data_IF_482987265864
#
_entry.id   IF_482987265864
#
_cell.length_a   1.000
_cell.length_b   1.000
_cell.length_c   1.000
_cell.angle_alpha   90.00
_cell.angle_beta   90.00
_cell.angle_gamma   90.00
#
_symmetry.space_group_name_H-M   'P 1'
#
loop_
_entity.id
_entity.type
_entity.pdbx_description
1 polymer ?
#
# COMPACT_ATOMS: atom_id res chain seq x y z
N UNK A 1 4.44 8.90 -4.75
CA UNK A 1 4.58 9.17 -3.47
C UNK A 1 5.65 8.58 -3.00
N UNK A 2 5.86 6.95 -2.99
CA UNK A 2 7.03 6.26 -2.31
C UNK A 2 8.53 6.77 -2.76
N UNK A 3 8.90 7.31 -3.72
CA UNK A 3 10.24 7.94 -3.45
C UNK A 3 10.34 8.94 -2.44
N UNK A 4 9.19 9.54 -2.39
CA UNK A 4 9.35 11.13 -0.87
C UNK A 4 9.32 10.39 0.21
N UNK A 5 9.07 9.39 0.68
CA UNK A 5 8.79 8.80 1.54
C UNK A 5 10.11 8.31 2.15
N UNK A 6 10.81 7.48 0.86
CA UNK A 6 12.32 6.79 1.13
C UNK A 6 13.43 8.32 1.07
N UNK A 7 13.23 9.53 0.46
CA UNK A 7 14.03 10.65 0.86
C UNK A 7 14.01 11.11 2.38
N UNK A 8 12.93 10.55 2.20
CA UNK A 8 12.71 11.28 4.24
C UNK A 8 13.33 10.78 5.01
N UNK A 9 13.43 9.32 4.86
CA UNK A 9 13.80 7.50 5.77
C UNK A 9 14.90 8.42 5.72
N UNK A 10 16.30 8.29 4.30
CA UNK A 10 17.32 8.23 3.91
C UNK A 10 18.11 9.67 5.13
N UNK A 11 17.34 10.65 4.70
CA UNK A 11 16.93 12.28 5.28
C UNK A 11 17.44 11.97 6.83
N UNK A 12 16.28 11.32 7.52
CA UNK A 12 16.16 11.09 8.49
C UNK A 12 17.12 10.16 9.45
N UNK A 13 17.62 9.44 8.78
CA UNK A 13 18.70 8.55 8.74
C UNK A 13 19.91 8.74 8.81
N UNK A 14 20.48 10.09 7.92
CA UNK A 14 21.56 10.81 7.95
C UNK A 14 21.80 11.50 8.94
N UNK A 15 20.57 12.37 9.58
CA UNK A 15 20.74 13.60 10.32
C UNK A 15 20.68 12.56 11.77
N UNK A 16 20.54 11.32 12.11
CA UNK A 16 20.49 10.86 13.59
C UNK A 16 22.13 9.99 13.64
N UNK A 17 22.48 9.87 12.31
CA UNK A 17 23.93 9.18 11.89
C UNK A 17 24.98 10.06 12.55
N UNK A 18 24.29 11.34 11.96
CA UNK A 18 25.90 12.35 12.20
C UNK A 18 25.50 12.86 13.24
N UNK A 19 24.51 13.14 14.11
CA UNK A 19 24.15 13.70 15.49
C UNK A 19 24.83 12.55 16.68
N UNK A 20 24.72 11.25 16.09
CA UNK A 20 24.91 10.44 16.97
C UNK A 20 26.57 10.25 17.07
N UNK A 21 27.28 10.43 15.92
CA UNK A 21 29.04 10.50 15.57
C UNK A 21 29.11 11.52 15.86
N UNK A 22 28.63 12.97 16.06
CA UNK A 22 29.21 13.92 16.40
C UNK A 22 29.32 14.00 17.70
N UNK A 23 28.14 13.31 18.74
CA UNK A 23 28.60 13.63 20.42
C UNK A 23 29.94 12.19 20.36
N UNK A 24 29.40 11.20 20.02
CA UNK A 24 30.91 10.22 20.19
C UNK A 24 31.95 10.54 19.72
N UNK A 25 32.61 11.32 18.53
CA UNK A 25 33.61 11.62 17.82
C UNK A 25 34.01 12.74 19.19
N UNK A 26 33.46 13.58 19.76
CA UNK A 26 33.75 14.86 20.47
C UNK A 26 34.36 14.35 21.73
N UNK A 27 33.68 12.84 22.26
CA UNK A 27 33.91 11.90 23.44
C UNK A 27 35.36 11.08 23.48
N UNK A 28 35.56 10.36 22.43
CA UNK A 28 36.19 9.42 22.44
C UNK A 28 37.01 9.94 20.97
N UNK A 29 37.28 10.55 20.18
CA UNK A 29 37.70 10.58 19.20
C UNK A 29 37.23 10.11 17.91
N UNK A 30 37.47 10.07 16.45
CA UNK A 30 37.52 9.64 15.30
C UNK A 30 37.66 7.72 15.10
N UNK A 31 38.58 7.52 15.43
CA UNK A 31 39.39 6.39 15.37
C UNK A 31 39.07 5.33 17.17
N UNK A 32 39.12 5.78 17.80
CA UNK A 32 37.98 5.01 18.76
C UNK A 32 36.56 4.57 18.67
N UNK A 33 35.59 5.96 18.28
CA UNK A 33 33.98 6.20 17.97
C UNK A 33 34.06 5.05 17.09
N UNK A 34 34.75 4.50 15.60
CA UNK A 34 34.32 3.91 15.00
C UNK A 34 34.90 2.48 15.45
N UNK A 35 35.35 2.16 16.64
CA UNK A 35 36.02 1.05 16.30
C UNK A 35 35.47 0.20 18.04
N UNK A 36 34.76 0.99 18.81
CA UNK A 36 34.60 0.81 20.38
C UNK A 36 32.98 0.77 20.38
N UNK A 37 32.21 0.81 19.31
CA UNK A 37 30.81 0.87 19.19
C UNK A 37 29.99 1.02 18.42
N UNK A 38 29.61 -0.71 18.50
CA UNK A 38 28.54 -1.24 17.69
C UNK A 38 27.66 -0.48 16.72
N UNK A 39 27.06 0.40 17.67
CA UNK A 39 26.07 0.90 17.99
C UNK A 39 26.01 2.45 16.73
N UNK A 40 27.68 2.51 16.39
CA UNK A 40 27.91 3.60 15.58
C UNK A 40 27.50 2.85 14.37
N UNK A 41 28.20 2.07 13.69
CA UNK A 41 28.04 1.51 12.36
C UNK A 41 26.50 0.99 12.12
N UNK A 42 25.71 0.56 12.77
CA UNK A 42 24.43 0.10 12.60
C UNK A 42 23.79 1.35 11.76
N UNK A 43 23.42 2.85 12.21
CA UNK A 43 23.12 3.96 11.39
C UNK A 43 23.57 4.27 10.01
N UNK A 44 25.20 3.96 9.80
CA UNK A 44 25.50 4.32 8.83
C UNK A 44 25.09 2.74 7.77
N UNK A 45 25.16 1.29 8.32
CA UNK A 45 25.10 1.08 7.80
C UNK A 45 23.52 0.37 7.29
N UNK A 46 22.60 0.49 8.30
CA UNK A 46 21.30 0.94 7.80
C UNK A 46 20.63 2.00 6.62
N UNK A 47 21.55 3.27 6.46
CA UNK A 47 21.48 4.15 5.26
C UNK A 47 21.76 4.00 4.15
N UNK A 48 23.17 3.26 4.14
CA UNK A 48 23.48 2.35 2.97
C UNK A 48 22.49 1.58 2.48
N UNK A 49 22.45 0.34 3.44
CA UNK A 49 21.44 -0.59 3.04
C UNK A 49 20.22 -0.06 2.12
N UNK A 50 19.45 1.01 2.99
CA UNK A 50 18.09 1.25 2.46
C UNK A 50 18.59 2.03 1.29
N UNK A 51 19.76 3.11 0.96
CA UNK A 51 20.08 3.49 -0.42
C UNK A 51 19.85 2.52 -1.29
N UNK A 52 20.59 0.99 -1.13
CA UNK A 52 20.83 0.68 -2.29
C UNK A 52 20.00 -0.27 -2.80
N UNK A 53 19.02 -0.66 -2.04
CA UNK A 53 17.57 -1.50 -2.01
C UNK A 53 16.69 -0.28 -2.97
N UNK A 54 16.60 1.15 -2.50
CA UNK A 54 16.18 1.62 -3.51
C UNK A 54 15.79 1.56 -5.31
N UNK A 55 17.19 0.66 -5.46
CA UNK A 55 17.78 0.71 -6.95
C UNK A 55 16.99 -0.65 -7.38
N UNK A 56 16.42 -1.56 -6.49
CA UNK A 56 15.55 -2.48 -6.89
C UNK A 56 14.47 -2.73 -6.54
N UNK A 57 13.45 -2.96 -7.06
CA UNK A 57 12.08 -3.20 -7.09
C UNK A 57 11.50 -4.66 -7.17
N UNK A 58 12.31 -5.80 -6.22
CA UNK A 58 11.90 -6.94 -5.86
C UNK A 58 11.23 -7.21 -4.35
N UNK A 59 10.01 -8.30 -5.04
CA UNK A 59 9.54 -8.77 -3.14
C UNK A 59 10.62 -8.93 -2.17
N UNK A 60 11.64 -9.73 -2.75
CA UNK A 60 12.68 -10.09 -1.97
C UNK A 60 13.68 -8.65 -1.27
N UNK A 61 13.46 -7.62 -1.61
CA UNK A 61 13.65 -6.13 -1.31
C UNK A 61 12.86 -5.90 0.04
N UNK A 62 11.13 -5.65 -0.52
CA UNK A 62 10.32 -5.39 0.22
C UNK A 62 9.99 -6.08 1.67
N UNK A 63 10.62 -7.42 1.59
CA UNK A 63 10.68 -8.68 2.66
C UNK A 63 11.84 -8.06 3.42
N UNK A 64 13.41 -7.96 2.86
CA UNK A 64 14.41 -7.61 3.65
C UNK A 64 14.44 -6.04 3.78
N UNK A 65 13.80 -5.50 4.16
CA UNK A 65 13.54 -4.11 4.81
C UNK A 65 12.65 -4.74 6.01
N UNK A 66 11.90 -5.35 5.91
CA UNK A 66 10.82 -5.38 7.32
C UNK A 66 12.06 -6.24 8.27
N UNK A 67 12.33 -7.49 7.81
CA UNK A 67 13.41 -7.87 8.83
C UNK A 67 14.83 -7.35 9.40
N UNK A 68 15.10 -6.20 8.43
CA UNK A 68 16.11 -5.18 9.09
C UNK A 68 15.47 -4.64 10.20
N UNK A 69 14.71 -3.96 9.85
CA UNK A 69 13.65 -3.09 10.61
C UNK A 69 13.05 -3.83 12.00
N UNK A 70 12.89 -4.97 12.03
CA UNK A 70 11.84 -5.78 13.09
C UNK A 70 13.23 -6.22 14.12
N UNK A 71 14.82 -6.60 13.07
CA UNK A 71 15.95 -7.17 14.27
C UNK A 71 16.52 -5.95 14.79
N UNK A 72 16.69 -4.55 14.27
CA UNK A 72 16.71 -3.82 15.09
C UNK A 72 15.90 -3.41 15.65
N UNK A 73 14.79 -3.22 15.76
CA UNK A 73 14.08 -2.52 16.73
C UNK A 73 14.21 -3.80 18.07
N UNK A 74 13.89 -4.93 17.49
CA UNK A 74 13.78 -5.76 18.67
C UNK A 74 15.12 -5.72 19.50
N UNK A 75 15.88 -5.87 18.84
CA UNK A 75 17.40 -5.85 20.03
C UNK A 75 17.36 -4.20 20.68
N UNK A 76 16.92 -3.24 19.98
CA UNK A 76 16.77 -2.07 20.89
C UNK A 76 15.80 -1.88 21.39
N UNK A 77 14.59 -2.63 21.53
CA UNK A 77 13.71 -2.86 22.52
C UNK A 77 14.31 -4.44 23.90
N UNK A 78 14.79 -5.12 23.52
CA UNK A 78 15.79 -5.66 24.38
C UNK A 78 16.47 -4.91 25.31
N UNK A 79 17.52 -4.28 24.57
CA UNK A 79 18.67 -3.50 25.07
C UNK A 79 18.27 -2.90 26.26
N UNK A 80 17.25 -1.40 25.49
CA UNK A 80 16.63 -0.86 26.49
C UNK A 80 15.18 -0.62 26.10
N UNK A 81 14.19 -1.05 27.07
CA UNK A 81 12.83 -0.21 26.55
C UNK A 81 12.28 0.64 26.86
N UNK A 82 13.15 1.63 27.07
CA UNK A 82 12.89 2.99 26.61
C UNK A 82 13.28 3.89 25.88
N UNK A 83 14.32 3.06 24.90
CA UNK A 83 14.81 2.90 23.61
C UNK A 83 13.78 3.68 22.60
N UNK A 84 13.47 5.42 23.11
CA UNK A 84 12.33 6.01 21.55
C UNK A 84 12.95 5.17 20.03
N UNK A 85 14.00 5.04 20.13
CA UNK A 85 14.81 3.93 19.05
C UNK A 85 13.88 2.76 18.16
N UNK A 86 14.05 1.52 19.56
CA UNK A 86 13.77 0.44 19.11
C UNK A 86 11.77 0.80 19.24
N UNK A 87 11.49 1.41 19.78
CA UNK A 87 9.95 1.53 19.52
C UNK A 87 9.49 1.99 17.97
N UNK A 88 10.18 3.34 17.81
CA UNK A 88 10.21 4.19 16.36
C UNK A 88 10.27 3.05 15.24
N UNK A 89 11.48 2.24 15.55
CA UNK A 89 11.54 1.67 14.30
C UNK A 89 10.59 0.26 13.76
N UNK A 90 10.09 -0.29 15.39
CA UNK A 90 8.69 -1.32 15.44
C UNK A 90 7.59 -0.52 14.79
N UNK A 91 7.50 0.72 14.80
CA UNK A 91 5.84 1.04 14.35
C UNK A 91 6.43 1.57 12.89
N UNK A 92 7.67 1.94 12.01
CA UNK A 92 8.12 2.50 10.78
C UNK A 92 7.87 0.30 10.50
N UNK A 93 8.45 -0.48 11.01
CA UNK A 93 8.25 -1.84 10.72
C UNK A 93 6.70 -2.29 10.16
N UNK A 94 5.66 -1.99 11.12
CA UNK A 94 4.46 -2.18 11.37
C UNK A 94 4.03 -1.54 10.08
N UNK A 95 4.65 -0.63 9.75
CA UNK A 95 3.99 0.51 8.54
C UNK A 95 4.16 0.66 7.80
N UNK A 96 5.24 -0.44 6.92
CA UNK A 96 5.91 -0.95 6.02
C UNK A 96 5.37 -2.63 5.49
N UNK A 97 4.89 -2.88 7.00
CA UNK A 97 4.16 -4.26 6.73
C UNK A 97 2.69 -3.94 6.16
N UNK A 98 2.09 -2.97 6.73
CA UNK A 98 1.30 -2.34 5.87
C UNK A 98 1.08 -1.60 4.69
N UNK A 99 1.87 -1.08 4.18
CA UNK A 99 2.40 -0.33 3.30
C UNK A 99 2.34 -1.83 1.74
N UNK A 100 3.28 -3.01 2.37
CA UNK A 100 3.46 -3.31 1.29
C UNK A 100 2.49 -4.74 1.07
N UNK A 101 1.32 -4.23 1.79
CA UNK A 101 -0.03 -5.06 2.03
C UNK A 101 -0.10 -6.45 2.83
N UNK A 102 1.07 -6.90 3.30
CA UNK A 102 1.23 -8.14 4.14
C UNK A 102 -0.07 -7.77 5.50
N UNK A 103 -0.64 -6.85 5.63
CA UNK A 103 -1.35 -6.74 6.61
C UNK A 103 -2.44 -6.46 6.18
N UNK A 104 -3.16 -6.26 4.71
CA UNK A 104 -4.63 -6.15 4.52
C UNK A 104 -5.08 -7.76 4.15
N UNK A 105 -4.71 -9.26 4.17
CA UNK A 105 -4.92 -10.30 4.38
C UNK A 105 -5.03 -10.44 6.09
N UNK A 106 -6.56 -10.31 6.66
CA UNK A 106 -6.65 -10.50 8.09
C UNK A 106 -6.06 -9.85 8.84
N UNK A 107 -6.08 -8.78 8.60
CA UNK A 107 -5.56 -7.70 9.25
C UNK A 107 -5.75 -7.45 10.89
N UNK A 108 -6.57 -8.03 11.62
CA UNK A 108 -7.12 -7.78 12.65
C UNK A 108 -6.15 -8.61 13.32
N UNK A 109 -6.25 -9.90 12.89
CA UNK A 109 -5.33 -11.34 13.65
C UNK A 109 -3.95 -11.09 13.34
N UNK A 110 -3.35 -10.16 12.42
CA UNK A 110 -1.96 -9.93 12.57
C UNK A 110 -1.33 -8.69 13.28
N UNK A 111 -2.28 -7.98 13.31
CA UNK A 111 -2.11 -6.70 14.45
C UNK A 111 -2.03 -7.22 15.55
N UNK A 112 -2.78 -7.99 16.17
CA UNK A 112 -2.74 -8.66 17.35
C UNK A 112 -1.75 -9.38 17.39
N UNK A 113 -1.23 -10.10 16.40
CA UNK A 113 0.05 -11.00 16.73
C UNK A 113 1.13 -10.20 16.48
N UNK A 114 0.89 -9.24 15.75
CA UNK A 114 2.24 -8.21 16.20
C UNK A 114 2.43 -7.10 17.10
N UNK A 115 1.31 -7.14 18.01
CA UNK A 115 1.48 -6.63 19.52
C UNK A 115 1.46 -7.49 20.44
N UNK A 116 1.18 -8.70 20.18
CA UNK A 116 1.50 -9.67 21.32
C UNK A 116 3.29 -9.85 20.90
N UNK A 117 3.56 -9.60 19.91
CA UNK A 117 5.58 -10.22 19.78
C UNK A 117 6.06 -8.86 20.46
N UNK A 118 5.55 -7.66 20.04
CA UNK A 118 6.35 -6.10 20.65
C UNK A 118 5.54 -6.59 22.01
N UNK A 119 4.99 -6.69 23.07
CA UNK A 119 4.59 -6.64 24.43
C UNK A 119 5.84 -8.18 24.56
N UNK A 120 5.63 -9.12 23.90
CA UNK A 120 7.01 -10.42 24.60
C UNK A 120 8.32 -9.37 24.60
N UNK A 121 9.00 -8.88 23.48
CA UNK A 121 10.40 -7.86 23.69
C UNK A 121 10.25 -7.80 24.82
N UNK A 122 9.15 -6.38 25.64
CA UNK A 122 9.36 -5.37 26.22
C UNK A 122 9.07 -6.25 27.47
N UNK A 123 7.92 -7.47 27.34
CA UNK A 123 8.42 -8.50 28.77
C UNK A 123 9.82 -9.05 29.33
N UNK A 124 10.59 -9.43 28.18
CA UNK A 124 11.64 -9.88 27.94
C UNK A 124 12.91 -8.82 28.19
N UNK A 125 12.90 -7.90 28.32
CA UNK A 125 13.58 -6.83 28.83
C UNK A 125 13.33 -6.26 29.94
N UNK A 126 12.11 -6.05 30.68
CA UNK A 126 11.66 -6.20 31.75
C UNK A 126 12.28 -6.84 32.48
N UNK A 127 11.68 -8.17 32.36
CA UNK A 127 12.57 -9.46 33.32
C UNK A 127 13.71 -9.50 33.44
N UNK A 128 14.70 -9.05 32.59
CA UNK A 128 16.12 -8.66 32.77
C UNK A 128 16.52 -7.90 33.62
N UNK A 129 15.75 -6.68 34.45
CA UNK A 129 16.23 -5.26 35.09
C UNK A 129 15.07 -4.86 35.94
N UNK A 130 15.71 -4.44 36.92
CA UNK A 130 14.63 -4.17 37.99
C UNK A 130 14.04 -3.37 37.81
N UNK A 131 13.33 -2.37 36.73
CA UNK A 131 12.79 -1.44 35.78
C UNK A 131 11.39 -1.70 35.88
N UNK A 132 10.55 -2.57 36.09
CA UNK A 132 9.41 -2.43 36.37
C UNK A 132 8.21 -1.32 35.69
N UNK A 133 8.34 -0.45 36.88
CA UNK A 133 7.68 0.77 36.73
C UNK A 133 7.89 1.40 34.59
N UNK A 134 9.07 1.55 35.06
CA UNK A 134 9.39 1.96 33.54
C UNK A 134 8.41 1.22 32.25
N UNK A 135 8.83 -0.69 32.20
CA UNK A 135 8.04 -1.11 31.46
C UNK A 135 6.72 -1.16 31.18
N UNK A 136 6.10 -0.68 32.23
CA UNK A 136 4.61 -0.61 32.72
C UNK A 136 4.57 0.60 31.30
N UNK A 137 4.67 1.61 31.87
CA UNK A 137 4.39 2.96 30.60
C UNK A 137 5.16 2.61 29.42
N UNK A 138 6.02 1.73 29.24
CA UNK A 138 6.07 1.64 27.70
C UNK A 138 4.27 0.69 27.36
N UNK A 139 4.54 -0.11 27.91
CA UNK A 139 3.47 -0.98 27.19
C UNK A 139 2.61 -0.49 26.74
N UNK A 140 1.95 0.76 28.16
CA UNK A 140 0.67 1.38 27.91
C UNK A 140 0.72 2.61 26.36
N UNK A 141 2.03 3.00 26.33
CA UNK A 141 1.97 4.11 25.19
C UNK A 141 2.04 3.13 24.13
N UNK A 142 2.63 2.21 23.63
CA UNK A 142 2.55 1.03 22.93
C UNK A 142 1.18 0.44 22.32
N UNK A 143 0.39 0.04 23.30
CA UNK A 143 -1.12 -0.19 23.70
C UNK A 143 -2.08 0.89 22.40
N UNK A 144 -1.78 2.62 23.37
CA UNK A 144 -2.16 3.38 22.95
C UNK A 144 -2.03 3.83 21.44
N UNK A 145 -0.71 3.65 20.77
CA UNK A 145 -0.55 3.89 19.48
C UNK A 145 -1.18 2.85 18.90
N UNK A 146 -1.40 1.23 19.05
CA UNK A 146 -1.57 0.38 18.60
C UNK A 146 -3.38 0.96 17.99
N UNK A 147 -3.89 1.22 19.06
CA UNK A 147 -5.43 1.88 19.29
C UNK A 147 -5.23 2.76 18.16
N UNK A 148 -5.06 3.65 18.39
CA UNK A 148 -5.01 4.93 17.81
C UNK A 148 -4.49 4.32 16.38
N UNK A 149 -3.97 3.78 16.09
CA UNK A 149 -3.36 3.15 14.24
C UNK A 149 -4.74 2.48 14.13
N UNK A 150 -5.06 1.76 14.97
CA UNK A 150 -6.50 0.55 14.32
C UNK A 150 -7.86 1.56 14.41
N UNK A 151 -7.78 2.61 15.02
CA UNK A 151 -9.10 3.65 14.83
C UNK A 151 -8.61 4.19 13.33
N UNK A 152 -7.67 4.83 13.17
CA UNK A 152 -7.66 5.52 11.90
C UNK A 152 -7.88 4.37 10.64
N UNK A 153 -6.94 3.57 10.63
CA UNK A 153 -7.55 2.48 9.65
C UNK A 153 -8.78 1.99 9.53
N UNK A 154 -9.68 1.68 10.40
CA UNK A 154 -11.05 1.50 10.96
C UNK A 154 -11.65 2.61 10.19
N UNK A 155 -11.29 3.96 10.31
CA UNK A 155 -12.35 5.21 9.48
C UNK A 155 -12.32 4.93 8.11
N UNK A 156 -10.80 4.53 7.87
CA UNK A 156 -10.64 4.66 6.29
C UNK A 156 -11.05 3.58 5.70
N UNK A 157 -11.11 2.42 5.78
CA UNK A 157 -11.27 1.00 5.74
C UNK A 157 -13.30 1.18 5.38
N UNK A 158 -13.68 1.96 6.83
CA UNK A 158 -14.83 2.26 6.82
C UNK A 158 -15.27 3.42 4.86
N UNK A 159 -14.33 4.29 5.34
CA UNK A 159 -14.48 5.34 3.91
C UNK A 159 -14.20 4.73 2.73
N UNK A 160 -13.43 3.60 2.17
CA UNK A 160 -13.36 3.03 1.27
C UNK A 160 -14.46 2.05 0.97
N UNK A 161 -15.34 1.28 2.17
CA UNK A 161 -16.80 0.57 1.61
C UNK A 161 -17.37 1.03 1.56
N UNK A 162 -17.75 2.69 1.86
CA UNK A 162 -18.43 3.61 1.58
C UNK A 162 -19.21 3.76 -0.09
N UNK A 163 -17.42 4.48 -0.36
CA UNK A 163 -17.14 4.71 -1.63
C UNK A 163 -17.48 3.10 -2.46
N UNK A 164 -17.02 2.10 -2.06
CA UNK A 164 -17.55 1.32 -2.90
C UNK A 164 -18.80 1.21 -2.96
N UNK A 165 -19.66 1.19 -2.26
CA UNK A 165 -21.18 1.21 -1.98
C UNK A 165 -22.08 2.25 -2.94
N UNK A 166 -21.70 3.18 -3.09
CA UNK A 166 -21.93 4.69 -3.81
C UNK A 166 -21.61 4.33 -5.03
N UNK A 167 -19.84 3.77 -5.42
CA UNK A 167 -20.17 3.98 -6.82
C UNK A 167 -20.85 2.79 -7.14
N UNK A 168 -21.12 1.29 -6.52
CA UNK A 168 -22.13 0.28 -6.85
C UNK A 168 -23.26 0.86 -7.19
N UNK A 169 -23.93 1.63 -5.80
CA UNK A 169 -25.75 2.25 -6.14
C UNK A 169 -25.87 3.42 -7.44
N UNK A 170 -24.09 4.33 -7.80
CA UNK A 170 -24.53 5.25 -9.01
C UNK A 170 -24.60 3.98 -10.02
N UNK A 171 -24.08 2.49 -10.27
CA UNK A 171 -23.95 1.92 -11.55
C UNK A 171 -25.13 1.31 -11.05
N UNK A 172 -26.02 1.07 -9.90
CA UNK A 172 -27.23 0.48 -10.50
C UNK A 172 -28.44 1.52 -10.74
N UNK A 173 -28.41 2.86 -10.29
CA UNK A 173 -29.13 3.91 -11.10
C UNK A 173 -28.46 4.52 -12.42
N UNK A 174 -27.63 4.40 -13.33
CA UNK A 174 -27.05 4.69 -14.18
C UNK A 174 -27.71 3.40 -15.42
N UNK A 175 -27.56 1.97 -14.74
CA UNK A 175 -28.15 1.03 -14.92
C UNK A 175 -29.40 1.13 -15.03
N UNK A 176 -29.93 1.96 -15.54
CA UNK A 176 -31.02 2.17 -16.15
C UNK A 176 -31.41 1.51 -17.67
N UNK A 177 -32.73 1.46 -18.28
CA UNK A 177 -33.06 0.77 -19.37
C UNK A 177 -32.44 -0.03 -20.24
N UNK A 178 -32.47 -1.52 -20.47
CA UNK A 178 -31.28 -1.81 -21.41
C UNK A 178 -31.49 -0.91 -23.04
N UNK A 179 -29.58 -0.86 -23.14
CA UNK A 179 -29.11 -0.31 -24.36
C UNK A 179 -29.13 -0.89 -25.48
N UNK A 180 -29.94 -1.26 -26.65
CA UNK A 180 -30.71 -1.71 -27.76
C UNK A 180 -29.25 -1.29 -28.67
N UNK A 181 -28.34 -1.84 -28.66
CA UNK A 181 -27.27 -1.26 -29.65
C UNK A 181 -28.28 -1.10 -30.88
N UNK A 182 -28.89 -1.49 -31.56
CA UNK A 182 -29.26 -1.18 -32.96
C UNK A 182 -30.22 0.04 -32.76
N UNK A 183 -30.98 0.29 -31.99
CA UNK A 183 -31.51 1.64 -31.86
C UNK A 183 -30.08 2.76 -31.55
N UNK A 184 -29.28 2.45 -31.24
CA UNK A 184 -27.78 3.55 -30.85
C UNK A 184 -27.47 3.53 -31.94
N UNK A 185 -27.38 2.75 -33.35
CA UNK A 185 -26.95 2.88 -34.28
C UNK A 185 -25.39 2.70 -34.72
N UNK A 186 -24.80 1.49 -33.36
CA UNK A 186 -23.30 1.89 -33.57
C UNK A 186 -22.65 0.80 -34.78
N UNK A 187 -21.60 1.47 -34.95
CA UNK A 187 -21.11 0.77 -36.60
C UNK A 187 -20.22 -0.51 -35.82
N UNK A 188 -20.06 -1.63 -36.83
CA UNK A 188 -19.32 -2.79 -36.00
C UNK A 188 -18.05 -2.74 -35.72
N UNK A 189 -17.51 -1.49 -35.95
CA UNK A 189 -16.20 -0.88 -35.37
C UNK A 189 -16.18 -0.62 -33.94
N UNK A 190 -17.49 0.21 -33.71
CA UNK A 190 -17.44 0.70 -32.25
C UNK A 190 -18.08 -0.70 -31.30
N UNK A 191 -18.61 -1.66 -32.01
CA UNK A 191 -19.05 -2.73 -31.23
C UNK A 191 -17.95 -3.60 -31.37
N UNK A 192 -16.91 -3.80 -32.00
CA UNK A 192 -15.68 -4.54 -31.83
C UNK A 192 -14.82 -4.12 -30.60
N UNK A 193 -14.81 -2.86 -30.89
CA UNK A 193 -13.65 -1.81 -30.01
C UNK A 193 -14.88 -1.90 -27.97
N UNK A 194 -15.92 -2.13 -28.38
CA UNK A 194 -16.95 -2.20 -27.08
C UNK A 194 -16.77 -3.19 -25.96
N UNK A 195 -16.63 -4.52 -27.06
CA UNK A 195 -15.87 -6.31 -26.94
C UNK A 195 -15.04 -6.35 -26.29
N UNK A 196 -13.46 -5.72 -27.22
CA UNK A 196 -12.65 -5.97 -26.52
C UNK A 196 -12.68 -5.34 -24.86
N UNK A 197 -12.87 -3.46 -25.32
CA UNK A 197 -13.25 -3.00 -23.25
C UNK A 197 -13.55 -3.88 -22.57
N UNK A 198 -14.89 -5.10 -22.53
CA UNK A 198 -15.31 -5.82 -22.09
C UNK A 198 -14.34 -7.10 -21.50
N UNK A 199 -13.62 -7.66 -22.35
CA UNK A 199 -13.40 -8.75 -22.28
C UNK A 199 -11.99 -9.00 -21.79
N UNK A 200 -11.00 -7.72 -21.89
CA UNK A 200 -9.20 -7.62 -21.39
C UNK A 200 -9.01 -6.27 -20.59
N UNK A 201 -10.55 -5.61 -20.30
CA UNK A 201 -10.05 -4.40 -19.77
C UNK A 201 -8.81 -4.02 -19.34
N UNK A 202 -8.53 -3.62 -21.15
CA UNK A 202 -7.31 -2.82 -21.69
C UNK A 202 -7.24 -1.57 -21.79
N UNK A 203 -6.29 -0.96 -21.58
CA UNK A 203 -5.78 0.26 -22.09
C UNK A 203 -5.90 0.33 -23.34
N UNK A 204 -6.44 1.79 -23.92
CA UNK A 204 -7.02 2.32 -25.15
C UNK A 204 -5.71 1.97 -26.06
N UNK A 205 -4.11 1.82 -25.73
CA UNK A 205 -3.24 1.22 -26.67
C UNK A 205 -3.03 -0.03 -26.53
N UNK A 206 -3.55 -0.98 -25.78
CA UNK A 206 -3.71 -2.67 -25.69
C UNK A 206 -4.65 -3.16 -26.88
N UNK A 207 -6.01 -2.39 -26.83
CA UNK A 207 -6.56 -2.53 -27.58
C UNK A 207 -6.55 -1.94 -29.19
N UNK A 208 -5.77 -0.67 -29.42
CA UNK A 208 -5.76 -0.30 -30.83
C UNK A 208 -4.43 -1.66 -31.32
N UNK A 209 -3.13 -1.98 -30.39
CA UNK A 209 -2.49 -3.19 -30.67
C UNK A 209 -3.51 -4.33 -31.43
N UNK A 210 -4.41 -5.03 -30.94
CA UNK A 210 -5.41 -5.86 -31.08
C UNK A 210 -5.68 -6.08 -32.42
N UNK A 211 -6.51 -4.87 -32.07
CA UNK A 211 -7.09 -4.09 -33.92
C UNK A 211 -6.73 -3.51 -34.91
N UNK A 212 -5.08 -3.52 -34.60
CA UNK A 212 -3.92 -2.73 -35.76
C UNK A 212 -4.97 -1.54 -36.06
N UNK A 213 -5.08 -0.46 -35.09
CA UNK A 213 -5.23 0.91 -35.41
C UNK A 213 -4.75 1.77 -34.76
N UNK A 214 -4.73 2.94 -34.77
CA UNK A 214 -4.23 3.71 -34.15
C UNK A 214 -4.56 3.88 -32.54
N UNK A 215 -4.01 4.28 -31.31
CA UNK A 215 -4.39 4.70 -29.92
C UNK A 215 -5.92 5.84 -30.33
N UNK A 216 -5.47 6.71 -30.91
CA UNK A 216 -6.17 7.96 -31.02
C UNK A 216 -7.61 7.51 -32.10
N UNK A 217 -7.35 6.14 -32.82
CA UNK A 217 -8.92 5.86 -33.70
C UNK A 217 -9.57 5.03 -32.77
N UNK A 218 -8.91 4.80 -31.57
CA UNK A 218 -9.82 3.98 -30.21
C UNK A 218 -10.73 4.66 -29.53
N UNK A 219 -9.61 6.00 -29.19
CA UNK A 219 -10.61 7.16 -28.56
C UNK A 219 -11.15 7.69 -29.23
N UNK A 220 -11.13 8.05 -30.46
CA UNK A 220 -12.41 8.59 -30.62
C UNK A 220 -14.00 7.87 -31.24
N UNK A 221 -13.27 6.16 -31.42
CA UNK A 221 -14.51 4.99 -31.19
C UNK A 221 -15.12 5.43 -29.64
N UNK A 222 -14.96 4.64 -28.65
CA UNK A 222 -14.75 5.34 -27.46
C UNK A 222 -15.67 7.02 -27.06
N UNK A 223 -15.19 7.95 -27.94
CA UNK A 223 -16.04 9.37 -27.89
C UNK A 223 -17.11 9.14 -28.41
N UNK A 224 -17.22 8.67 -29.53
CA UNK A 224 -18.55 8.57 -30.33
C UNK A 224 -19.31 7.53 -29.67
N UNK A 225 -19.36 6.35 -29.20
CA UNK A 225 -19.90 5.53 -28.48
C UNK A 225 -20.05 6.11 -27.25
N UNK A 226 -19.43 6.90 -26.59
CA UNK A 226 -20.19 7.00 -24.78
C UNK A 226 -20.81 9.17 -25.24
N UNK A 227 -21.24 9.67 -26.92
CA UNK A 227 -21.67 10.32 -27.20
C UNK A 227 -23.63 9.65 -27.96
N UNK A 228 -23.05 8.64 -28.05
CA UNK A 228 -24.61 8.01 -28.76
C UNK A 228 -25.10 7.18 -27.64
N UNK A 229 -24.32 6.81 -26.56
CA UNK A 229 -25.06 6.14 -25.27
C UNK A 229 -25.21 7.02 -24.26
N UNK A 230 -25.08 8.34 -24.36
CA UNK A 230 -25.44 9.57 -23.36
C UNK A 230 -24.54 9.40 -21.89
N UNK A 231 -23.55 8.90 -21.90
CA UNK A 231 -22.26 8.73 -20.78
C UNK A 231 -21.62 9.89 -20.91
N UNK A 232 -20.96 10.18 -19.58
CA UNK A 232 -19.57 10.42 -19.67
C UNK A 232 -18.85 10.05 -19.19
N UNK A 233 -18.38 9.16 -18.63
CA UNK A 233 -17.35 8.39 -18.59
C UNK A 233 -17.27 6.97 -19.40
N UNK A 234 -15.81 6.35 -19.82
CA UNK A 234 -15.42 5.46 -19.91
C UNK A 234 -16.01 3.58 -19.47
N UNK A 235 -15.92 3.87 -17.99
CA UNK A 235 -17.03 3.25 -17.32
C UNK A 235 -18.11 3.29 -17.17
N UNK A 236 -19.05 4.26 -17.37
CA UNK A 236 -20.50 3.86 -17.59
C UNK A 236 -20.52 3.26 -19.00
N UNK A 237 -19.70 3.50 -19.48
CA UNK A 237 -19.78 2.78 -21.04
C UNK A 237 -19.84 1.34 -20.94
N UNK A 238 -18.55 0.50 -20.62
CA UNK A 238 -18.12 -0.43 -20.06
C UNK A 238 -19.20 -1.12 -19.43
N UNK A 239 -20.22 -0.27 -18.42
CA UNK A 239 -21.27 -0.91 -17.69
C UNK A 239 -22.38 -1.33 -18.64
N UNK A 240 -22.99 0.09 -19.09
CA UNK A 240 -24.48 -0.31 -20.38
C UNK A 240 -23.84 -1.36 -21.44
N UNK A 241 -22.39 -1.60 -22.16
CA UNK A 241 -22.25 -2.39 -22.87
C UNK A 241 -22.14 -3.77 -22.44
N UNK A 242 -22.07 -4.07 -20.84
CA UNK A 242 -21.64 -5.65 -20.50
C UNK A 242 -22.65 -6.00 -19.99
N UNK A 243 -24.19 -5.25 -19.50
CA UNK A 243 -25.75 -5.64 -19.67
C UNK A 243 -25.96 -6.20 -20.42
N UNK A 244 -25.70 -5.10 -21.62
CA UNK A 244 -26.24 -5.82 -23.50
C UNK A 244 -25.68 -7.18 -23.59
N UNK A 245 -24.52 -7.91 -23.65
CA UNK A 245 -23.90 -8.54 -23.38
C UNK A 245 -24.22 -9.73 -22.54
N UNK A 246 -24.36 -9.59 -21.27
CA UNK A 246 -25.28 -10.47 -20.33
C UNK A 246 -26.06 -10.77 -20.81
N UNK A 247 -27.03 -10.34 -21.44
CA UNK A 247 -28.48 -10.88 -21.68
C UNK A 247 -28.03 -11.57 -22.85
N UNK A 248 -27.96 -10.97 -24.36
CA UNK A 248 -27.28 -12.07 -25.23
C UNK A 248 -27.19 -13.40 -24.69
N UNK A 249 -26.28 -13.75 -23.72
CA UNK A 249 -25.63 -14.93 -23.09
C UNK A 249 -27.23 -15.21 -22.52
N UNK A 250 -28.08 -15.19 -22.17
CA UNK A 250 -28.78 -16.08 -21.57
C UNK A 250 -29.73 -16.93 -22.71
N UNK A 251 -30.34 -18.11 -22.16
CA UNK A 251 -30.30 -19.11 -23.09
C UNK A 251 -32.27 -18.38 -23.82
N UNK A 252 -33.13 -18.11 -23.01
CA UNK A 252 -34.14 -17.28 -23.55
C UNK A 252 -34.50 -16.29 -24.73
N UNK A 253 -33.31 -15.79 -25.22
CA UNK A 253 -33.44 -15.08 -26.54
C UNK A 253 -33.50 -15.64 -27.99
N UNK A 254 -33.74 -16.93 -28.10
CA UNK A 254 -34.30 -17.61 -28.74
C UNK A 254 -35.70 -17.20 -29.62
N UNK A 255 -36.43 -16.90 -28.54
CA UNK A 255 -37.91 -16.65 -29.33
C UNK A 255 -38.22 -15.49 -29.23
N UNK A 256 -38.09 -15.11 -30.60
CA UNK A 256 -38.79 -13.90 -31.11
C UNK A 256 -38.54 -13.53 -32.52
#
# INVERSE_FOLDING_TARGET
MEKRINILFIGFGLIVTLTNNLFLIGKHGISLALFTDPLFLFPVIGTLYFSLLQLTRGIIVKISHIVFLFIISAVGITDDPNSVYGLGFMLMCIYLLYKYGYLHSHFVAKSIGLMAVVYALILTSILGKTHVSIGLNVMAFVLFFFVAFFLGEWQWIQTLRQRDKDYKQRIQAMSGEPIDLEALKFTKREIDVGRYLIHFQETDKEIAWRMQVSPDTVRNHLKSMRRKAGVGTKQQLIEKIRWYYGHEDSPDSTIS
#
